data_IF_918829661592
#
_entry.id   IF_918829661592
#
_cell.length_a   1.000
_cell.length_b   1.000
_cell.length_c   1.000
_cell.angle_alpha   90.00
_cell.angle_beta   90.00
_cell.angle_gamma   90.00
#
_symmetry.space_group_name_H-M   'P 1'
#
loop_
_entity.id
_entity.type
_entity.pdbx_description
1 polymer ?
#
# COMPACT_ATOMS: atom_id res chain seq x y z
N UNK A 1 -16.62 14.98 5.58
CA UNK A 1 -15.59 15.53 4.93
C UNK A 1 -15.63 14.49 3.17
N UNK A 2 -14.94 15.44 2.18
CA UNK A 2 -14.83 14.96 0.88
C UNK A 2 -15.71 13.40 -0.13
N UNK A 3 -15.17 12.66 0.87
CA UNK A 3 -15.49 11.17 0.58
C UNK A 3 -16.43 10.21 1.03
N UNK A 4 -17.16 10.71 2.00
CA UNK A 4 -17.86 10.19 3.01
C UNK A 4 -17.40 9.49 4.21
N UNK A 5 -16.34 9.82 4.40
CA UNK A 5 -15.44 8.85 5.40
C UNK A 5 -15.04 9.85 6.84
N UNK A 6 -13.96 9.06 7.63
CA UNK A 6 -13.30 10.46 8.61
C UNK A 6 -12.11 10.01 8.59
N UNK A 7 -11.08 11.13 9.51
CA UNK A 7 -9.32 10.87 9.61
C UNK A 7 -9.37 11.14 10.83
N UNK A 8 -8.90 10.74 11.30
CA UNK A 8 -8.70 10.68 12.92
C UNK A 8 -6.66 10.49 13.15
N UNK A 9 -6.64 11.58 13.78
CA UNK A 9 -4.86 11.67 14.20
C UNK A 9 -4.69 11.53 15.80
N UNK A 10 -4.13 10.54 16.03
CA UNK A 10 -3.49 10.28 18.05
C UNK A 10 -2.33 10.48 17.75
N UNK A 11 -2.09 11.15 18.68
CA UNK A 11 -0.07 11.35 18.66
C UNK A 11 0.35 11.89 19.82
N UNK A 12 1.15 11.28 20.61
CA UNK A 12 1.48 11.64 22.13
C UNK A 12 2.95 11.31 22.05
N UNK A 13 3.86 12.68 22.26
CA UNK A 13 5.10 12.43 22.15
C UNK A 13 5.67 11.14 23.08
N UNK A 14 6.82 10.70 22.40
CA UNK A 14 7.14 9.32 23.03
C UNK A 14 7.15 7.98 22.62
N UNK A 15 5.64 8.22 22.27
CA UNK A 15 4.61 7.41 21.90
C UNK A 15 4.66 6.80 20.32
N UNK A 16 5.01 7.83 19.75
CA UNK A 16 4.39 7.69 18.38
C UNK A 16 3.14 8.56 17.69
N UNK A 17 2.63 8.30 16.32
CA UNK A 17 1.38 8.60 15.95
C UNK A 17 0.47 7.71 14.89
N UNK A 18 -0.47 7.50 15.16
CA UNK A 18 -1.69 6.72 14.91
C UNK A 18 -2.24 7.77 13.69
N UNK A 19 -2.68 7.61 12.38
CA UNK A 19 -3.22 8.31 11.87
C UNK A 19 -4.39 7.38 11.15
N UNK A 20 -5.81 7.71 11.50
CA UNK A 20 -6.32 6.36 10.46
C UNK A 20 -7.50 7.53 9.80
N UNK A 21 -7.60 7.25 7.89
CA UNK A 21 -8.43 7.53 7.30
C UNK A 21 -9.73 6.55 6.67
N UNK A 22 -11.14 6.98 6.75
CA UNK A 22 -11.69 5.84 6.18
C UNK A 22 -12.61 6.72 5.25
N UNK A 23 -12.81 5.70 4.23
CA UNK A 23 -13.45 6.37 2.93
C UNK A 23 -14.97 5.52 2.49
N UNK A 24 -15.48 6.20 2.28
CA UNK A 24 -16.76 5.21 1.69
C UNK A 24 -16.72 4.59 0.05
N UNK A 25 -17.01 3.71 0.31
CA UNK A 25 -16.13 2.46 -0.69
C UNK A 25 -16.67 2.91 -2.40
N UNK A 26 -18.37 3.40 -2.07
CA UNK A 26 -19.02 3.91 -3.48
C UNK A 26 -19.18 5.37 -3.86
N UNK A 27 -18.36 6.15 -3.19
CA UNK A 27 -18.00 7.67 -3.45
C UNK A 27 -17.37 8.24 -4.33
N UNK A 28 -17.71 8.77 -5.39
CA UNK A 28 -17.37 9.65 -6.68
C UNK A 28 -15.99 10.11 -6.69
N UNK A 29 -15.92 10.64 -4.87
CA UNK A 29 -14.37 11.28 -4.51
C UNK A 29 -13.29 10.38 -4.05
N UNK A 30 -13.29 9.20 -4.12
CA UNK A 30 -12.57 8.31 -3.41
C UNK A 30 -11.88 7.80 -4.48
N UNK A 31 -10.29 8.33 -4.42
CA UNK A 31 -9.39 7.76 -5.25
C UNK A 31 -8.81 6.65 -5.43
N UNK A 32 -8.12 6.33 -6.08
CA UNK A 32 -7.62 4.95 -6.06
C UNK A 32 -6.16 5.25 -4.88
N UNK A 33 -6.00 3.74 -4.19
CA UNK A 33 -5.07 3.79 -3.28
C UNK A 33 -3.71 4.30 -3.57
N UNK A 34 -3.36 3.60 -4.87
CA UNK A 34 -1.91 3.82 -5.99
C UNK A 34 -1.01 2.81 -5.63
N UNK A 35 0.11 3.11 -6.12
CA UNK A 35 1.16 2.00 -5.88
C UNK A 35 1.85 1.58 -4.70
N UNK A 36 1.50 1.16 -3.46
CA UNK A 36 1.77 0.79 -2.51
C UNK A 36 3.11 0.41 -2.39
N UNK A 37 3.36 -0.48 -3.38
CA UNK A 37 4.74 -1.14 -3.86
C UNK A 37 5.74 0.38 -3.91
N UNK A 38 5.57 1.35 -4.82
CA UNK A 38 6.56 2.40 -5.02
C UNK A 38 6.37 2.77 -3.82
N UNK A 39 5.51 3.41 -2.48
CA UNK A 39 5.20 3.91 -1.61
C UNK A 39 6.57 3.40 -0.64
N UNK A 40 6.24 2.17 -0.40
CA UNK A 40 7.15 1.15 0.71
C UNK A 40 8.59 1.52 0.61
N UNK A 41 8.82 1.38 -1.09
CA UNK A 41 10.34 1.40 -1.51
C UNK A 41 10.68 3.06 -0.96
N UNK A 42 9.88 3.81 -1.40
CA UNK A 42 10.31 5.51 -0.62
C UNK A 42 10.00 5.89 0.31
N UNK A 43 9.89 4.93 1.57
CA UNK A 43 9.93 5.04 2.90
C UNK A 43 10.91 4.28 3.16
N UNK A 44 11.87 2.98 2.61
CA UNK A 44 13.03 2.50 2.46
C UNK A 44 14.06 3.30 2.06
N UNK A 45 14.06 3.93 1.10
CA UNK A 45 14.81 5.00 0.79
C UNK A 45 15.33 6.25 1.54
N UNK A 46 13.91 6.48 2.17
CA UNK A 46 13.75 7.87 2.53
C UNK A 46 14.30 8.31 4.11
N UNK A 47 14.75 7.43 4.60
CA UNK A 47 15.14 7.88 6.45
C UNK A 47 16.02 6.81 7.02
N UNK A 48 16.40 7.57 8.34
CA UNK A 48 16.91 6.61 8.72
C UNK A 48 16.72 5.10 9.32
N UNK A 49 17.11 4.22 9.85
CA UNK A 49 16.60 2.35 9.64
C UNK A 49 15.07 2.39 10.38
N UNK A 50 13.96 2.80 10.01
CA UNK A 50 12.86 2.57 10.47
C UNK A 50 12.19 1.22 10.31
N UNK A 51 11.87 0.35 11.09
CA UNK A 51 10.99 -0.70 10.90
C UNK A 51 9.77 -0.73 10.26
N UNK A 52 9.09 -0.90 9.12
CA UNK A 52 7.76 -0.70 8.69
C UNK A 52 7.27 -1.98 8.71
N UNK A 53 6.08 -2.26 9.33
CA UNK A 53 4.94 -3.40 9.05
C UNK A 53 3.87 -2.90 7.96
N UNK A 54 3.47 -3.49 7.46
CA UNK A 54 2.55 -3.05 5.78
C UNK A 54 1.30 -4.56 6.23
N UNK A 55 0.17 -4.28 6.40
CA UNK A 55 -0.68 -5.18 6.51
C UNK A 55 -1.89 -4.23 5.10
N UNK A 56 -2.33 -5.00 4.47
CA UNK A 56 -3.29 -4.97 3.55
C UNK A 56 -4.48 -6.26 3.12
N UNK A 57 -5.98 -5.55 3.99
CA UNK A 57 -7.24 -6.80 4.21
C UNK A 57 -7.46 -6.12 3.02
N UNK A 58 -8.22 -7.14 1.57
CA UNK A 58 -9.31 -7.32 1.29
C UNK A 58 -10.27 -8.32 1.17
N UNK A 59 -11.70 -8.51 1.39
CA UNK A 59 -12.61 -9.15 1.73
C UNK A 59 -12.01 -10.70 2.51
N UNK A 60 -11.48 -10.31 3.41
CA UNK A 60 -10.84 -11.14 5.01
C UNK A 60 -9.57 -11.87 4.38
N UNK A 61 -8.82 -11.39 3.27
CA UNK A 61 -7.81 -12.18 3.43
C UNK A 61 -6.85 -10.67 3.27
N UNK A 62 -5.37 -11.14 4.13
CA UNK A 62 -4.54 -9.76 4.07
C UNK A 62 -3.22 -10.78 3.78
N UNK A 63 -2.63 -9.81 3.46
CA UNK A 63 -0.94 -9.62 2.94
C UNK A 63 -0.41 -8.81 4.04
N UNK A 64 0.96 -9.45 4.65
CA UNK A 64 1.81 -8.52 5.51
C UNK A 64 3.16 -8.69 4.86
N UNK A 65 3.31 -7.67 5.13
CA UNK A 65 5.28 -7.17 4.85
C UNK A 65 5.81 -7.33 6.07
N UNK A 66 6.94 -7.62 6.84
CA UNK A 66 7.43 -6.68 7.38
C UNK A 66 8.88 -6.76 6.96
N UNK A 67 9.65 -5.83 7.49
CA UNK A 67 11.11 -5.50 7.05
C UNK A 67 12.27 -6.15 8.22
N UNK A 68 11.53 -6.37 9.26
CA UNK A 68 12.57 -6.64 10.53
C UNK A 68 12.75 -8.50 9.94
N UNK A 69 11.85 -8.78 9.41
CA UNK A 69 11.62 -10.01 9.50
C UNK A 69 12.79 -10.48 7.76
N UNK A 70 12.56 -10.04 7.30
CA UNK A 70 13.48 -9.43 5.58
C UNK A 70 14.58 -9.27 6.22
N UNK A 71 14.89 -8.28 6.99
CA UNK A 71 16.46 -7.80 7.37
C UNK A 71 17.04 -9.20 8.37
N UNK A 72 16.26 -10.18 8.78
CA UNK A 72 16.76 -11.27 9.50
C UNK A 72 17.17 -12.34 8.41
N UNK A 73 16.42 -12.49 7.48
CA UNK A 73 16.64 -13.70 5.98
C UNK A 73 17.34 -12.67 5.26
N UNK A 74 18.17 -11.74 5.13
CA UNK A 74 18.91 -11.22 4.05
C UNK A 74 19.79 -10.64 4.56
N UNK A 75 20.85 -11.07 6.26
CA UNK A 75 21.95 -10.58 6.21
C UNK A 75 22.98 -11.79 5.87
N UNK A 76 24.15 -10.44 5.32
CA UNK A 76 23.85 -9.45 5.86
C UNK A 76 23.81 -8.42 4.66
N UNK A 77 23.14 -8.54 3.61
CA UNK A 77 23.02 -7.75 2.65
C UNK A 77 21.35 -6.30 2.92
N UNK A 78 22.10 -4.73 3.16
CA UNK A 78 21.35 -3.95 3.74
C UNK A 78 20.08 -3.93 2.51
N UNK A 79 18.78 -3.42 3.09
CA UNK A 79 17.42 -3.82 2.35
C UNK A 79 17.45 -2.40 1.49
N UNK A 80 18.64 -0.86 1.76
CA UNK A 80 18.44 -0.13 0.57
C UNK A 80 18.75 -0.58 -0.60
N UNK A 81 19.46 -1.59 -0.96
CA UNK A 81 19.89 -1.89 -2.04
C UNK A 81 18.59 -2.02 -2.73
N UNK A 82 19.33 -1.52 -4.52
CA UNK A 82 18.73 -1.76 -5.30
C UNK A 82 17.76 -2.90 -5.90
N UNK A 83 18.61 -4.06 -5.94
CA UNK A 83 18.04 -5.44 -5.82
C UNK A 83 16.72 -5.80 -4.83
N UNK A 84 16.99 -5.61 -3.61
CA UNK A 84 16.17 -5.65 -2.12
C UNK A 84 14.86 -5.17 -2.54
N UNK A 85 15.03 -3.46 -3.26
CA UNK A 85 13.86 -2.54 -3.50
C UNK A 85 13.19 -3.08 -4.62
N UNK A 86 13.43 -3.40 -5.23
CA UNK A 86 13.03 -3.91 -6.03
C UNK A 86 12.26 -5.63 -5.78
N UNK A 87 12.91 -6.23 -5.24
CA UNK A 87 12.11 -7.35 -4.83
C UNK A 87 11.00 -7.14 -3.91
N UNK A 88 11.03 -6.03 -2.98
CA UNK A 88 10.19 -5.57 -1.93
C UNK A 88 8.43 -4.95 -3.00
N UNK A 89 9.22 -4.46 -3.49
CA UNK A 89 7.91 -3.68 -4.65
C UNK A 89 7.40 -4.94 -5.65
N UNK A 90 7.96 -5.88 -5.91
CA UNK A 90 8.01 -6.94 -6.75
C UNK A 90 6.76 -7.84 -5.72
N UNK A 91 7.15 -8.40 -4.83
CA UNK A 91 6.93 -9.24 -3.71
C UNK A 91 5.09 -8.26 -2.83
N UNK A 92 5.20 -6.90 -2.96
CA UNK A 92 4.27 -6.43 -2.50
C UNK A 92 2.78 -6.38 -3.58
N UNK A 93 3.46 -5.91 -4.84
CA UNK A 93 2.63 -6.60 -5.87
C UNK A 93 1.84 -7.65 -6.32
N UNK A 94 2.68 -8.67 -5.84
CA UNK A 94 2.42 -9.98 -6.27
C UNK A 94 1.09 -10.06 -5.08
N UNK A 95 1.71 -9.82 -3.51
CA UNK A 95 0.92 -9.91 -2.65
C UNK A 95 -0.71 -9.76 -2.39
N UNK A 96 -0.49 -8.31 -3.52
CA UNK A 96 -2.05 -7.28 -3.71
C UNK A 96 -3.12 -8.17 -4.76
N UNK A 97 -2.12 -8.96 -5.62
CA UNK A 97 -2.98 -9.24 -6.54
C UNK A 97 -3.75 -10.65 -6.00
N UNK A 98 -2.70 -11.44 -5.28
CA UNK A 98 -3.23 -13.01 -4.18
C UNK A 98 -4.48 -12.54 -3.75
N UNK A 99 -4.59 -11.41 -2.89
CA UNK A 99 -6.00 -11.27 -2.02
C UNK A 99 -6.81 -10.19 -3.03
N UNK A 100 -6.53 -10.21 -4.16
CA UNK A 100 -7.61 -9.28 -5.53
C UNK A 100 -7.65 -7.75 -5.31
N UNK A 101 -6.63 -7.54 -4.17
CA UNK A 101 -6.49 -5.86 -4.21
C UNK A 101 -5.77 -4.95 -5.74
N UNK A 102 -5.20 -6.02 -6.70
CA UNK A 102 -4.89 -5.48 -7.49
C UNK A 102 -5.60 -6.10 -8.93
N UNK A 103 -7.02 -5.03 -9.29
CA UNK A 103 -7.57 -5.94 -10.67
C UNK A 103 -6.95 -5.50 -11.33
N UNK A 104 -6.20 -6.27 -12.50
CA UNK A 104 -5.86 -5.77 -13.53
C UNK A 104 -6.60 -4.85 -14.46
N UNK A 105 -6.00 -3.97 -15.04
CA UNK A 105 -6.84 -2.45 -15.81
C UNK A 105 -6.90 -3.03 -16.89
N UNK A 106 -8.36 -3.84 -17.33
CA UNK A 106 -9.03 -3.88 -18.59
C UNK A 106 -10.44 -4.15 -18.28
N UNK A 107 -11.35 -3.25 -17.98
CA UNK A 107 -12.52 -3.24 -18.06
C UNK A 107 -12.84 -1.95 -18.27
N UNK A 108 -13.48 -1.04 -18.79
CA UNK A 108 -14.68 0.18 -19.09
C UNK A 108 -14.48 1.20 -19.32
N UNK A 109 -13.47 1.08 -20.99
CA UNK A 109 -14.51 2.64 -21.23
C UNK A 109 -14.75 1.85 -22.86
N UNK A 110 -16.41 1.04 -22.87
CA UNK A 110 -16.94 1.20 -24.19
C UNK A 110 -17.54 2.38 -24.63
N UNK A 111 -16.90 3.21 -25.38
CA UNK A 111 -17.71 4.41 -26.27
C UNK A 111 -18.70 3.68 -26.72
N UNK A 112 -20.05 3.70 -26.52
CA UNK A 112 -21.21 3.33 -26.96
C UNK A 112 -21.17 4.50 -28.36
N UNK A 113 -20.70 4.22 -29.32
CA UNK A 113 -21.55 5.00 -30.57
C UNK A 113 -23.25 5.00 -30.74
N UNK A 114 -23.70 6.02 -30.42
CA UNK A 114 -25.07 6.30 -30.93
C UNK A 114 -25.02 7.45 -31.76
N UNK A 115 -25.12 7.34 -32.90
CA UNK A 115 -25.98 8.71 -33.53
C UNK A 115 -26.79 8.86 -33.00
N UNK A 116 -27.01 9.96 -33.76
CA UNK A 116 -29.11 10.77 -33.70
C UNK A 116 -28.39 11.85 -34.67
#
# INVERSE_FOLDING_TARGET
MMAGGDLELDSQPGRGTRVRATFQHSHIDRKPLGDMGATLVGILLGGPQVDVVYEHTRGGKSFCLDTRELRREMDPVPLPQPEVLAWVRGKVREGLREIGALESCEAGFQASDRGV
#
